data_IF_410073519889
#
_entry.id   IF_410073519889
#
_cell.length_a   1.000
_cell.length_b   1.000
_cell.length_c   1.000
_cell.angle_alpha   90.00
_cell.angle_beta   90.00
_cell.angle_gamma   90.00
#
_symmetry.space_group_name_H-M   'P 1'
#
loop_
_entity.id
_entity.type
_entity.pdbx_description
1 polymer ?
#
# COMPACT_ATOMS: atom_id res chain seq x y z
N UNK A 1 8.23 2.79 25.42
CA UNK A 1 8.04 2.80 24.36
C UNK A 1 7.50 4.36 24.42
N UNK A 2 7.47 5.34 23.08
CA UNK A 2 6.39 6.68 23.03
C UNK A 2 5.13 6.09 22.28
N UNK A 3 4.31 6.53 23.13
CA UNK A 3 2.97 6.18 23.24
C UNK A 3 2.24 6.94 22.52
N UNK A 4 3.12 6.94 20.70
CA UNK A 4 2.21 7.98 19.72
C UNK A 4 1.35 7.96 19.65
N UNK A 5 0.24 8.75 19.47
CA UNK A 5 -0.94 8.35 19.14
C UNK A 5 -1.02 7.71 17.50
N UNK A 6 -1.85 6.87 17.05
CA UNK A 6 -1.68 6.60 15.42
C UNK A 6 -2.08 7.65 14.25
N UNK A 7 -1.73 7.94 13.05
CA UNK A 7 -2.01 8.37 12.80
C UNK A 7 -1.80 6.90 11.22
N UNK A 8 -2.87 6.30 10.67
CA UNK A 8 -3.00 5.16 9.81
C UNK A 8 -4.02 5.93 8.83
N UNK A 9 -4.15 5.48 7.44
CA UNK A 9 -4.50 5.11 6.39
C UNK A 9 -4.98 4.13 5.76
N UNK A 10 -6.75 4.10 4.71
CA UNK A 10 -6.54 3.49 3.54
C UNK A 10 -6.27 4.02 2.61
N UNK A 11 -5.49 3.55 1.88
CA UNK A 11 -5.08 4.27 0.45
C UNK A 11 -5.33 3.31 -0.77
N UNK A 12 -6.57 3.34 -1.49
CA UNK A 12 -7.46 2.75 -2.52
C UNK A 12 -6.85 2.94 -3.81
N UNK A 13 -6.63 2.05 -4.81
CA UNK A 13 -6.59 2.67 -5.97
C UNK A 13 -7.69 2.64 -6.59
N UNK A 14 -8.54 3.43 -7.41
CA UNK A 14 -9.64 3.46 -8.04
C UNK A 14 -9.50 2.50 -9.27
N UNK A 15 -8.97 1.68 -9.31
CA UNK A 15 -9.22 0.54 -11.07
C UNK A 15 -9.71 -0.38 -10.91
N UNK A 16 -10.89 -0.44 -9.74
CA UNK A 16 -12.22 -1.36 -9.28
C UNK A 16 -12.75 -0.70 -8.20
N UNK A 17 -14.43 -1.76 -7.99
CA UNK A 17 -14.48 -1.59 -6.66
C UNK A 17 -13.54 -2.12 -5.92
N UNK A 18 -14.30 -1.94 -4.47
CA UNK A 18 -14.28 -2.20 -3.11
C UNK A 18 -14.47 -4.02 -3.00
N UNK A 19 -13.23 -5.18 -3.06
CA UNK A 19 -13.82 -6.54 -2.68
C UNK A 19 -13.25 -7.04 -1.16
N UNK A 20 -13.66 -8.08 -0.80
CA UNK A 20 -13.23 -8.43 0.55
C UNK A 20 -11.52 -8.16 0.80
N UNK A 21 -10.74 -8.43 0.25
CA UNK A 21 -9.20 -8.03 -0.22
C UNK A 21 -9.07 -6.86 0.47
N UNK A 22 -9.79 -5.65 -0.09
CA UNK A 22 -9.85 -4.13 -0.06
C UNK A 22 -10.46 -3.76 1.25
N UNK A 23 -11.56 -4.93 1.63
CA UNK A 23 -12.26 -4.16 3.02
C UNK A 23 -11.60 -4.75 4.03
N UNK A 24 -10.39 -5.89 4.20
CA UNK A 24 -10.12 -6.38 4.80
C UNK A 24 -9.16 -5.66 5.48
N UNK A 25 -8.35 -4.94 4.48
CA UNK A 25 -7.37 -4.05 4.25
C UNK A 25 -7.47 -2.63 4.94
N UNK A 26 -8.89 -2.46 4.62
CA UNK A 26 -9.40 -0.77 5.37
C UNK A 26 -10.12 -1.39 6.68
N UNK A 27 -10.56 -2.27 7.25
CA UNK A 27 -10.75 -2.72 8.22
C UNK A 27 -10.18 -2.75 9.51
N UNK A 28 -8.59 -3.75 8.92
CA UNK A 28 -7.68 -3.78 9.77
C UNK A 28 -6.99 -2.65 10.10
N UNK A 29 -6.85 -1.50 9.11
CA UNK A 29 -6.33 -0.53 9.22
C UNK A 29 -7.01 1.09 10.14
N UNK A 30 -8.60 0.41 9.50
CA UNK A 30 -9.09 1.33 10.30
C UNK A 30 -9.36 1.08 12.17
N UNK A 31 -9.47 -0.56 12.61
CA UNK A 31 -9.36 -0.76 13.70
C UNK A 31 -8.05 -0.17 14.16
N UNK A 32 -7.36 -0.61 14.43
CA UNK A 32 -5.75 -0.52 14.78
C UNK A 32 -5.36 0.88 14.80
N UNK A 33 -5.86 2.08 13.89
CA UNK A 33 -5.94 3.78 14.66
C UNK A 33 -7.16 3.85 15.79
N UNK A 34 -8.02 3.39 15.10
CA UNK A 34 -9.16 3.50 16.31
C UNK A 34 -9.61 3.51 17.57
N UNK A 35 -8.89 2.23 17.65
CA UNK A 35 -8.78 1.04 19.31
C UNK A 35 -8.03 1.93 19.71
N UNK A 36 -6.82 2.76 18.98
CA UNK A 36 -5.52 3.65 19.90
C UNK A 36 -5.57 4.72 20.17
N UNK A 37 -7.21 5.50 20.13
CA UNK A 37 -7.76 6.82 20.18
C UNK A 37 -6.57 7.75 18.73
N UNK A 38 -6.41 7.07 17.96
CA UNK A 38 -5.87 7.00 16.64
C UNK A 38 -6.69 8.20 15.56
N UNK A 39 -5.98 8.88 14.38
CA UNK A 39 -6.82 9.05 13.29
C UNK A 39 -6.32 8.04 12.32
N UNK A 40 -7.48 7.29 11.27
CA UNK A 40 -7.91 7.08 10.15
C UNK A 40 -7.93 8.09 8.71
N UNK A 41 -6.91 8.33 8.12
CA UNK A 41 -7.16 8.97 6.83
C UNK A 41 -7.66 8.23 5.63
N UNK A 42 -8.05 9.05 4.45
CA UNK A 42 -8.65 8.56 3.12
C UNK A 42 -7.33 9.01 2.48
N UNK A 43 -6.78 7.95 1.26
CA UNK A 43 -6.28 8.51 0.24
C UNK A 43 -6.92 7.61 -1.02
N UNK A 44 -7.06 8.25 -2.35
CA UNK A 44 -7.64 7.79 -3.20
C UNK A 44 -6.34 7.87 -3.90
N UNK A 45 -5.47 6.36 -4.29
CA UNK A 45 -4.41 6.10 -5.26
C UNK A 45 -4.91 6.15 -6.72
N UNK A 46 -4.91 7.42 -7.14
CA UNK A 46 -5.14 7.12 -9.12
C UNK A 46 -4.02 7.97 -9.48
N UNK A 47 -3.27 7.37 -9.06
CA UNK A 47 -1.41 8.23 -9.99
C UNK A 47 -1.01 7.30 -11.21
N UNK A 48 -2.23 6.53 -11.72
CA UNK A 48 -2.32 6.09 -12.70
C UNK A 48 -3.72 5.97 -13.69
N UNK A 49 -3.96 7.24 -13.67
CA UNK A 49 -5.40 7.99 -14.44
C UNK A 49 -5.89 7.14 -15.77
N UNK A 50 -4.66 6.13 -16.38
CA UNK A 50 -5.61 5.86 -17.74
C UNK A 50 -6.11 4.15 -16.75
N UNK A 51 -5.92 3.72 -16.13
CA UNK A 51 -6.55 2.22 -15.60
C UNK A 51 -7.19 2.94 -14.43
N UNK A 52 -8.11 3.84 -14.27
CA UNK A 52 -9.11 4.38 -13.08
C UNK A 52 -10.32 4.46 -13.92
N UNK A 53 -10.85 3.67 -13.72
CA UNK A 53 -12.67 4.02 -14.93
C UNK A 53 -12.88 5.33 -13.81
N UNK A 54 -14.05 6.17 -14.62
CA UNK A 54 -14.57 7.65 -14.39
C UNK A 54 -15.39 7.10 -12.73
N UNK A 55 -15.79 7.82 -11.73
CA UNK A 55 -16.58 7.65 -10.54
C UNK A 55 -15.87 6.23 -10.27
N UNK A 56 -15.04 5.80 -10.19
CA UNK A 56 -14.38 4.85 -9.87
C UNK A 56 -13.67 4.58 -7.89
N UNK A 57 -13.61 6.06 -7.69
CA UNK A 57 -13.29 6.69 -6.45
C UNK A 57 -14.51 6.99 -5.70
N UNK A 58 -15.19 7.53 -6.14
CA UNK A 58 -16.81 7.58 -5.88
C UNK A 58 -17.50 6.62 -5.79
N UNK A 59 -17.69 5.39 -6.22
CA UNK A 59 -17.75 3.94 -5.21
C UNK A 59 -16.97 3.33 -4.80
N UNK A 60 -16.22 3.51 -4.07
CA UNK A 60 -14.70 3.50 -3.56
C UNK A 60 -15.62 3.72 -2.28
N UNK A 61 -15.71 5.54 -2.03
CA UNK A 61 -16.01 6.23 -1.04
C UNK A 61 -17.77 5.71 -0.51
N UNK A 62 -18.68 5.86 -1.62
CA UNK A 62 -19.96 5.36 -1.02
C UNK A 62 -19.91 3.93 -0.47
N UNK A 63 -18.95 2.81 -0.88
CA UNK A 63 -18.94 1.72 -0.45
C UNK A 63 -18.47 1.42 1.34
N UNK A 64 -17.26 2.33 1.42
CA UNK A 64 -16.74 2.91 3.15
C UNK A 64 -18.15 3.24 3.78
N UNK A 65 -18.47 4.05 3.19
CA UNK A 65 -19.53 5.32 3.92
C UNK A 65 -20.98 3.75 4.42
N UNK A 66 -21.60 2.72 3.07
CA UNK A 66 -22.36 2.37 3.45
C UNK A 66 -21.53 0.78 5.13
N UNK A 67 -20.54 0.73 4.41
CA UNK A 67 -20.00 -0.08 5.60
C UNK A 67 -19.60 0.64 6.89
N UNK A 68 -19.45 1.75 7.00
CA UNK A 68 -19.96 2.73 8.56
C UNK A 68 -18.39 3.13 8.54
N UNK A 69 -17.43 3.11 8.05
CA UNK A 69 -16.46 3.61 7.72
C UNK A 69 -16.55 5.48 7.85
N UNK A 70 -15.33 5.81 8.87
CA UNK A 70 -15.48 7.36 9.19
C UNK A 70 -14.10 7.77 9.36
N UNK A 71 -13.29 8.52 8.43
CA UNK A 71 -12.16 8.87 7.98
C UNK A 71 -12.45 10.23 8.47
N UNK A 72 -10.75 11.04 8.91
CA UNK A 72 -10.83 12.05 9.67
C UNK A 72 -9.96 13.09 8.41
N UNK A 73 -10.54 13.93 8.35
CA UNK A 73 -9.78 14.83 7.41
C UNK A 73 -10.93 14.68 6.13
N UNK A 74 -9.91 15.84 4.65
CA UNK A 74 -10.40 15.26 3.41
C UNK A 74 -9.70 14.15 2.94
N UNK A 75 -10.37 13.77 2.22
CA UNK A 75 -9.62 12.67 0.96
C UNK A 75 -8.81 13.08 0.05
N UNK A 76 -7.22 12.97 0.13
CA UNK A 76 -6.52 13.24 -0.96
C UNK A 76 -6.64 12.46 -1.91
N UNK A 77 -6.46 12.83 -2.97
CA UNK A 77 -6.33 12.53 -4.21
C UNK A 77 -4.77 12.68 -5.14
N UNK A 78 -4.50 11.42 -5.44
CA UNK A 78 -3.47 11.45 -5.77
C UNK A 78 -2.92 12.49 -7.13
N UNK A 79 -4.05 12.46 -8.27
CA UNK A 79 -3.61 13.10 -9.53
C UNK A 79 -3.27 14.24 -9.25
N UNK A 80 -3.97 15.01 -8.14
CA UNK A 80 -3.51 16.22 -7.70
C UNK A 80 -2.03 16.58 -6.98
N UNK A 81 -1.65 15.99 -7.17
CA UNK A 81 -0.43 15.92 -6.11
C UNK A 81 0.76 15.71 -7.00
N UNK A 82 0.57 15.97 -8.42
CA UNK A 82 1.90 16.08 -9.52
C UNK A 82 3.06 16.74 -9.02
N UNK A 83 2.24 18.06 -8.84
CA UNK A 83 3.23 19.26 -8.62
C UNK A 83 4.36 19.19 -6.86
N UNK A 84 3.94 18.80 -6.18
CA UNK A 84 4.35 18.09 -4.83
C UNK A 84 5.48 16.80 -5.50
N UNK A 85 5.15 15.40 -6.21
CA UNK A 85 5.66 14.76 -6.61
C UNK A 85 6.99 15.59 -7.16
N UNK A 86 7.17 16.20 -8.21
CA UNK A 86 7.80 17.06 -8.83
C UNK A 86 8.87 17.50 -8.10
N UNK A 87 8.46 18.60 -6.53
CA UNK A 87 9.29 19.41 -6.39
C UNK A 87 10.20 18.35 -5.95
N UNK A 88 9.89 16.69 -4.79
CA UNK A 88 10.48 16.14 -4.33
C UNK A 88 11.26 15.37 -5.19
N UNK A 89 11.11 15.26 -6.73
CA UNK A 89 12.01 14.80 -7.56
C UNK A 89 12.94 15.55 -8.04
N UNK A 90 12.47 16.79 -7.84
CA UNK A 90 13.75 17.74 -8.67
C UNK A 90 14.77 17.86 -6.91
N UNK A 91 14.38 18.27 -5.57
CA UNK A 91 15.14 18.24 -4.62
C UNK A 91 15.66 16.82 -4.34
N UNK A 92 15.64 15.62 -4.97
CA UNK A 92 16.69 14.28 -4.95
C UNK A 92 17.61 14.62 -6.35
N UNK A 93 17.61 15.34 -7.24
CA UNK A 93 18.07 15.67 -8.15
C UNK A 93 19.24 15.84 -7.84
N UNK A 94 18.66 17.13 -7.26
CA UNK A 94 19.53 18.25 -6.46
C UNK A 94 20.91 17.76 -5.66
N UNK A 95 20.19 17.01 -4.79
CA UNK A 95 21.20 15.90 -4.14
C UNK A 95 21.96 15.01 -4.59
N UNK A 96 21.77 15.29 -5.71
CA UNK A 96 22.26 13.25 -6.48
C UNK A 96 22.29 12.39 -6.38
N UNK A 97 20.73 12.04 -5.58
CA UNK A 97 20.04 10.93 -5.70
C UNK A 97 19.83 10.18 -6.52
N UNK A 98 19.01 11.06 -7.68
CA UNK A 98 17.95 10.50 -8.53
C UNK A 98 19.57 10.66 -9.87
N UNK A 99 19.03 9.18 -11.52
CA UNK A 99 19.88 9.83 -12.23
C UNK A 99 18.44 9.11 -13.58
N UNK A 100 18.77 9.48 -14.77
CA UNK A 100 18.34 9.57 -15.64
C UNK A 100 18.57 8.10 -16.66
N UNK A 101 17.52 7.37 -16.78
CA UNK A 101 17.58 6.05 -17.37
C UNK A 101 16.74 6.27 -18.89
N UNK A 102 17.54 5.58 -20.03
CA UNK A 102 17.23 5.66 -21.09
C UNK A 102 16.58 3.96 -21.76
N UNK A 103 16.82 3.25 -20.97
CA UNK A 103 16.71 1.70 -20.69
C UNK A 103 15.14 1.34 -21.41
N UNK A 104 14.28 0.91 -22.09
CA UNK A 104 13.29 0.69 -22.43
C UNK A 104 12.82 -1.12 -22.00
N UNK A 105 11.78 -1.67 -21.89
CA UNK A 105 11.30 -2.57 -21.01
C UNK A 105 11.38 -3.93 -22.02
N UNK A 106 12.08 -3.69 -23.45
CA UNK A 106 12.60 -4.94 -24.11
C UNK A 106 13.95 -5.37 -23.70
N UNK A 107 14.85 -4.24 -23.18
CA UNK A 107 16.09 -4.12 -22.64
C UNK A 107 16.37 -4.87 -21.16
N UNK A 108 15.27 -4.34 -21.09
CA UNK A 108 15.19 -5.10 -19.48
C UNK A 108 14.69 -6.34 -19.10
N UNK A 109 14.17 -7.26 -19.92
CA UNK A 109 13.59 -8.24 -20.29
C UNK A 109 13.61 -9.07 -19.51
N UNK A 110 15.40 -9.81 -20.16
CA UNK A 110 16.28 -10.67 -19.29
C UNK A 110 16.76 -10.44 -18.14
N UNK A 111 16.81 -9.32 -17.43
CA UNK A 111 16.79 -8.99 -16.36
C UNK A 111 16.80 -9.76 -15.32
N UNK A 112 17.00 -10.18 -14.34
CA UNK A 112 17.17 -11.03 -12.96
C UNK A 112 15.61 -10.71 -12.68
N UNK A 113 14.74 -11.75 -11.82
CA UNK A 113 13.53 -11.15 -11.07
C UNK A 113 13.57 -10.89 -9.62
N UNK A 114 13.10 -9.87 -9.06
CA UNK A 114 13.16 -9.68 -7.62
C UNK A 114 12.09 -10.66 -7.09
N UNK A 115 11.63 -10.61 -5.58
CA UNK A 115 10.97 -11.21 -4.92
C UNK A 115 9.46 -11.36 -5.91
N UNK A 116 9.33 -9.97 -5.50
CA UNK A 116 7.74 -9.19 -6.33
C UNK A 116 7.37 -9.25 -7.80
N UNK A 117 8.35 -10.43 -8.46
CA UNK A 117 8.27 -10.07 -9.72
C UNK A 117 8.64 -9.15 -10.71
N UNK A 118 9.19 -8.21 -10.51
CA UNK A 118 9.47 -7.24 -10.30
C UNK A 118 10.85 -7.15 -11.60
N UNK A 119 11.14 -6.64 -12.36
CA UNK A 119 12.97 -6.80 -13.19
C UNK A 119 13.86 -5.98 -11.87
N UNK A 120 14.24 -6.81 -11.86
CA UNK A 120 16.07 -6.18 -10.39
C UNK A 120 16.90 -5.07 -11.99
N UNK A 121 16.98 -3.73 -11.32
CA UNK A 121 17.43 -2.83 -12.60
C UNK A 121 19.11 -3.26 -12.56
N UNK A 122 19.80 -3.67 -13.73
CA UNK A 122 21.29 -3.89 -14.08
C UNK A 122 22.06 -2.75 -13.99
N UNK A 123 21.70 -1.54 -13.50
CA UNK A 123 22.59 -0.56 -13.42
C UNK A 123 23.34 0.18 -15.17
N UNK A 124 22.40 -0.23 -15.89
CA UNK A 124 23.02 0.33 -17.45
C UNK A 124 23.12 1.83 -17.53
N UNK A 125 22.19 2.86 -16.93
CA UNK A 125 22.67 4.01 -17.03
C UNK A 125 22.87 4.44 -15.81
N UNK A 126 23.32 3.97 -14.62
CA UNK A 126 24.10 4.89 -13.70
C UNK A 126 24.82 5.54 -13.33
N UNK A 127 25.68 5.05 -14.36
CA UNK A 127 27.17 6.41 -14.68
C UNK A 127 26.76 7.14 -15.36
N UNK A 128 25.81 7.08 -16.96
CA UNK A 128 25.31 7.99 -17.60
C UNK A 128 24.44 7.04 -18.09
N UNK A 129 23.44 7.58 -19.26
CA UNK A 129 22.47 7.46 -20.30
C UNK A 129 23.80 6.90 -21.77
N UNK A 130 23.49 6.17 -21.92
CA UNK A 130 24.38 5.45 -23.02
C UNK A 130 24.44 6.52 -24.15
N UNK A 131 25.15 7.04 -25.49
CA UNK A 131 25.36 7.47 -26.32
C UNK A 131 23.98 7.17 -27.08
N UNK A 132 23.52 8.14 -27.96
CA UNK A 132 22.51 7.58 -29.13
C UNK A 132 21.22 7.57 -27.97
N UNK A 133 21.03 7.55 -27.05
CA UNK A 133 19.93 7.89 -26.11
C UNK A 133 19.82 9.29 -25.14
N UNK A 134 18.11 8.76 -25.05
CA UNK A 134 17.76 10.49 -24.27
C UNK A 134 17.30 9.59 -22.83
N UNK A 135 17.30 10.29 -21.74
CA UNK A 135 16.58 9.70 -20.44
C UNK A 135 15.40 10.42 -20.78
N UNK A 136 14.59 9.21 -20.22
CA UNK A 136 13.06 9.11 -20.49
C UNK A 136 12.35 8.82 -18.84
N UNK A 137 12.89 7.98 -17.94
CA UNK A 137 13.01 7.56 -16.59
C UNK A 137 13.92 8.21 -15.41
N UNK A 138 13.31 8.28 -14.46
CA UNK A 138 14.23 9.06 -13.62
C UNK A 138 14.06 7.82 -11.89
N UNK A 139 15.61 7.38 -11.72
CA UNK A 139 15.58 5.97 -10.96
C UNK A 139 16.34 6.53 -9.57
N UNK A 140 16.32 6.27 -8.62
CA UNK A 140 16.44 6.43 -6.93
C UNK A 140 18.07 5.60 -7.26
N UNK A 141 19.51 6.21 -6.94
CA UNK A 141 20.29 5.34 -6.81
C UNK A 141 20.51 4.70 -5.39
N UNK A 142 20.46 3.32 -4.97
CA UNK A 142 20.51 2.65 -4.34
C UNK A 142 22.03 2.64 -3.55
N UNK A 143 22.04 2.72 -2.12
CA UNK A 143 23.22 2.45 -1.51
C UNK A 143 23.33 0.92 -1.47
N UNK A 144 24.89 0.69 -1.03
CA UNK A 144 24.74 -0.85 -0.80
C UNK A 144 24.52 -1.45 0.44
N UNK A 145 23.95 -2.43 0.74
CA UNK A 145 23.53 -2.62 2.66
C UNK A 145 22.13 -3.09 2.50
N UNK A 146 21.97 -3.86 3.37
CA UNK A 146 20.63 -4.53 3.65
C UNK A 146 19.82 -3.05 4.40
N UNK A 147 18.48 -2.84 4.12
CA UNK A 147 17.35 -2.31 4.61
C UNK A 147 16.73 -2.79 5.39
N UNK A 148 16.62 -3.19 6.83
CA UNK A 148 15.66 -3.95 7.57
C UNK A 148 14.54 -3.46 8.19
N UNK A 149 13.29 -4.15 9.09
CA UNK A 149 12.40 -3.52 9.57
C UNK A 149 11.71 -4.43 10.08
N UNK A 150 11.10 -4.02 11.35
CA UNK A 150 10.62 -5.09 12.16
C UNK A 150 8.96 -4.79 11.90
N UNK A 151 8.63 -5.62 11.00
CA UNK A 151 6.27 -6.10 10.93
C UNK A 151 6.08 -6.30 12.19
N UNK A 152 4.99 -5.26 12.12
CA UNK A 152 4.07 -6.02 14.24
C UNK A 152 3.83 -7.46 13.90
N UNK A 153 3.05 -7.62 12.51
CA UNK A 153 2.62 -9.15 12.15
C UNK A 153 3.62 -10.15 11.60
N UNK A 154 4.61 -9.60 10.46
CA UNK A 154 5.55 -10.63 9.51
C UNK A 154 6.44 -10.74 10.46
N UNK A 155 6.70 -10.22 11.59
CA UNK A 155 8.23 -9.91 12.34
C UNK A 155 9.89 -9.57 11.07
N UNK A 156 11.21 -9.53 11.55
CA UNK A 156 12.09 -9.22 11.08
C UNK A 156 11.57 -9.38 9.50
N UNK A 157 11.96 -8.11 8.42
CA UNK A 157 12.35 -8.23 7.33
C UNK A 157 13.87 -7.63 6.92
N UNK A 158 14.28 -8.57 6.56
CA UNK A 158 15.01 -7.21 5.45
C UNK A 158 15.57 -7.95 3.79
N UNK A 159 16.21 -6.27 3.39
CA UNK A 159 16.53 -7.03 1.86
C UNK A 159 17.55 -6.22 1.72
N UNK A 160 18.47 -6.74 0.34
CA UNK A 160 19.50 -6.46 -0.03
C UNK A 160 19.04 -6.02 -1.05
N UNK A 161 18.69 -4.20 -1.18
CA UNK A 161 17.99 -3.30 -2.33
C UNK A 161 19.12 -3.55 -3.50
N UNK A 162 20.33 -3.61 -3.72
CA UNK A 162 21.18 -3.31 -4.69
C UNK A 162 21.14 -4.84 -5.32
N UNK A 163 20.99 -5.66 -4.85
CA UNK A 163 20.86 -7.20 -5.52
C UNK A 163 19.25 -7.62 -5.39
N UNK A 164 18.50 -6.99 -5.00
CA UNK A 164 17.22 -7.84 -5.13
C UNK A 164 16.16 -7.12 -5.81
N UNK A 165 16.60 -5.87 -6.27
CA UNK A 165 15.67 -4.78 -6.78
C UNK A 165 16.54 -3.94 -7.89
N UNK A 166 18.14 -3.15 -7.34
CA UNK A 166 18.40 -2.45 -7.98
C UNK A 166 18.10 -1.28 -8.00
N UNK A 167 18.18 0.01 -8.90
CA UNK A 167 17.79 1.40 -8.91
C UNK A 167 16.51 1.26 -9.26
N UNK A 168 15.52 2.12 -8.52
CA UNK A 168 14.10 1.35 -9.10
C UNK A 168 13.48 2.79 -9.62
N UNK A 169 13.09 2.85 -10.43
CA UNK A 169 11.94 4.21 -10.46
C UNK A 169 11.10 4.96 -9.99
N UNK A 170 11.72 6.25 -9.87
CA UNK A 170 10.54 7.61 -9.02
C UNK A 170 9.57 8.21 -10.40
N UNK A 171 10.29 8.55 -11.18
CA UNK A 171 9.01 8.57 -12.48
C UNK A 171 9.40 7.95 -13.90
N UNK A 172 8.17 7.33 -14.25
CA UNK A 172 7.87 6.57 -15.59
C UNK A 172 8.60 7.23 -16.97
N UNK A 173 8.62 6.53 -18.04
CA UNK A 173 8.78 6.87 -18.92
C UNK A 173 7.75 7.85 -19.79
N UNK A 174 6.34 7.58 -19.20
CA UNK A 174 5.55 8.06 -19.78
C UNK A 174 4.61 9.19 -18.93
N UNK A 175 5.55 9.98 -17.78
CA UNK A 175 5.66 10.90 -17.14
C UNK A 175 5.08 10.54 -16.03
N UNK A 176 4.43 9.51 -15.91
CA UNK A 176 3.50 8.89 -14.35
C UNK A 176 4.68 9.32 -13.67
N UNK A 177 4.42 9.61 -12.02
CA UNK A 177 5.12 8.60 -10.76
C UNK A 177 5.19 7.66 -10.86
N UNK A 178 6.13 7.18 -9.67
CA UNK A 178 5.78 5.46 -9.33
C UNK A 178 5.36 5.64 -7.81
N UNK A 179 5.03 4.39 -7.62
CA UNK A 179 3.93 4.15 -6.49
C UNK A 179 4.78 4.63 -5.71
N UNK A 180 6.22 4.25 -5.40
CA UNK A 180 7.50 4.08 -4.22
C UNK A 180 7.68 5.31 -3.69
N UNK A 181 6.84 7.02 -5.14
CA UNK A 181 8.06 8.13 -4.59
C UNK A 181 6.55 8.41 -4.09
N UNK A 182 5.47 8.56 -4.77
CA UNK A 182 3.88 8.81 -4.10
C UNK A 182 3.32 8.38 -2.96
N UNK A 183 3.45 6.99 -2.82
CA UNK A 183 3.29 7.16 -1.28
C UNK A 183 4.16 7.48 -0.10
N UNK A 184 5.55 7.62 -0.15
CA UNK A 184 6.28 7.98 0.91
C UNK A 184 6.07 9.49 0.76
N UNK A 185 5.97 9.87 -0.03
CA UNK A 185 5.61 11.90 -0.15
C UNK A 185 4.16 11.97 0.57
N UNK A 186 2.94 11.20 0.41
CA UNK A 186 1.69 11.76 0.65
C UNK A 186 1.75 10.81 2.21
N UNK A 187 2.26 9.90 2.45
CA UNK A 187 2.69 9.51 3.93
C UNK A 187 3.12 10.30 4.88
N UNK A 188 4.05 11.26 4.52
CA UNK A 188 5.01 11.46 5.16
C UNK A 188 4.28 13.67 5.83
N UNK A 189 3.51 13.99 4.11
CA UNK A 189 2.45 14.88 4.26
C UNK A 189 1.74 14.85 5.17
N UNK A 190 0.95 13.80 4.88
CA UNK A 190 -0.34 14.09 5.93
C UNK A 190 0.02 13.52 7.19
N UNK A 191 1.50 13.07 7.93
CA UNK A 191 1.54 12.59 9.02
C UNK A 191 1.34 11.30 9.77
N UNK A 192 1.09 10.32 8.55
CA UNK A 192 0.96 8.84 8.87
C UNK A 192 2.20 8.56 9.57
N UNK A 193 1.68 7.75 10.88
CA UNK A 193 3.30 7.26 11.43
C UNK A 193 2.93 5.61 11.63
N UNK A 194 1.25 5.15 11.22
CA UNK A 194 1.51 3.54 11.28
C UNK A 194 0.63 3.32 9.85
N UNK A 195 1.27 2.45 8.99
CA UNK A 195 0.63 1.69 7.57
C UNK A 195 0.56 0.52 8.33
N UNK A 196 -0.72 0.41 8.03
CA UNK A 196 -1.15 -0.89 7.90
C UNK A 196 -1.85 -1.31 6.18
N UNK A 197 -1.63 -2.41 5.99
CA UNK A 197 -1.71 -2.59 4.59
C UNK A 197 -1.23 -4.21 4.78
N UNK A 198 -2.09 -4.42 2.91
CA UNK A 198 -2.06 -5.87 2.50
C UNK A 198 -0.27 -6.52 2.48
N UNK A 199 -0.40 -7.75 2.90
CA UNK A 199 1.56 -8.26 2.74
C UNK A 199 1.82 -8.33 1.28
N UNK A 200 0.97 -8.12 0.10
CA UNK A 200 0.81 -8.20 -0.83
C UNK A 200 2.11 -7.19 -1.35
N UNK A 201 2.12 -5.65 -0.41
CA UNK A 201 3.02 -4.63 -0.58
C UNK A 201 4.38 -4.87 0.37
N UNK A 202 4.76 -6.01 1.07
CA UNK A 202 5.52 -5.99 2.06
C UNK A 202 7.06 -5.99 1.61
N UNK A 203 6.98 -6.93 0.34
CA UNK A 203 8.68 -6.45 -0.19
C UNK A 203 8.46 -5.11 -0.91
N UNK A 204 7.75 -4.21 -0.52
CA UNK A 204 7.23 -2.52 -0.81
C UNK A 204 8.58 -1.92 -0.15
N UNK A 205 8.47 -2.12 1.23
CA UNK A 205 8.76 -1.45 2.40
C UNK A 205 10.10 -1.06 2.49
N UNK A 206 10.85 -1.72 2.14
CA UNK A 206 12.02 -1.83 2.33
C UNK A 206 12.90 -0.62 1.44
N UNK A 207 11.99 -0.69 -0.03
CA UNK A 207 12.46 0.26 -0.86
C UNK A 207 11.68 1.72 -0.24
N UNK A 208 10.38 1.86 -0.05
CA UNK A 208 10.20 2.92 0.60
C UNK A 208 10.83 3.52 2.06
N UNK A 209 11.34 2.73 2.80
CA UNK A 209 12.49 2.85 4.13
C UNK A 209 13.56 3.43 3.61
N UNK A 210 14.12 2.80 2.31
CA UNK A 210 15.46 3.59 1.84
C UNK A 210 14.86 4.97 0.87
N UNK A 211 13.68 5.18 0.64
CA UNK A 211 13.87 6.80 0.00
C UNK A 211 13.24 7.90 1.21
N UNK A 212 12.64 7.67 2.06
CA UNK A 212 12.55 8.08 3.36
C UNK A 212 13.73 8.57 3.78
N UNK A 213 14.57 7.70 4.11
CA UNK A 213 16.15 7.99 4.27
C UNK A 213 16.72 9.11 3.42
N UNK A 214 16.67 8.81 2.22
CA UNK A 214 16.98 9.77 1.37
C UNK A 214 16.49 11.02 1.40
N UNK A 215 15.28 10.74 1.50
CA UNK A 215 14.29 12.42 1.97
C UNK A 215 14.56 13.11 3.35
N UNK A 216 15.33 12.59 4.30
CA UNK A 216 15.24 13.05 5.73
C UNK A 216 13.95 12.20 6.52
N UNK A 217 13.32 11.44 6.05
CA UNK A 217 12.05 11.64 6.78
C UNK A 217 12.34 9.88 7.92
N UNK A 218 11.42 10.15 8.79
CA UNK A 218 11.06 9.39 9.82
C UNK A 218 10.28 7.56 9.71
N UNK A 219 10.84 6.67 9.30
CA UNK A 219 9.78 5.40 9.09
C UNK A 219 8.84 5.19 9.77
N UNK A 220 7.32 5.16 9.27
CA UNK A 220 6.35 4.57 9.77
C UNK A 220 6.30 3.17 10.71
N UNK A 221 5.76 2.98 11.59
CA UNK A 221 5.53 1.75 12.16
C UNK A 221 4.91 0.75 10.72
N UNK A 222 5.35 -0.40 10.69
CA UNK A 222 4.28 -1.16 9.43
C UNK A 222 3.76 -2.21 10.08
N UNK A 223 2.56 -2.85 9.94
CA UNK A 223 2.03 -4.27 9.83
C UNK A 223 1.46 -4.91 8.61
N UNK A 224 1.69 -5.86 8.18
CA UNK A 224 1.42 -6.20 6.74
C UNK A 224 0.60 -7.54 6.81
N UNK A 225 -1.15 -6.89 6.74
CA UNK A 225 -2.65 -8.30 7.11
C UNK A 225 -2.12 -8.96 6.13
N UNK A 226 -2.22 -10.60 6.01
CA UNK A 226 -2.37 -11.57 5.40
C UNK A 226 -3.78 -10.89 4.08
N UNK A 227 -3.09 -11.65 2.55
CA UNK A 227 -3.97 -11.43 1.46
C UNK A 227 -5.11 -12.16 1.37
N UNK A 228 -6.16 -12.12 1.02
CA UNK A 228 -7.27 -12.95 0.63
C UNK A 228 -6.91 -13.50 -0.77
N UNK A 229 -6.71 -15.17 -0.38
CA UNK A 229 -6.29 -15.87 -1.70
C UNK A 229 -7.51 -17.11 -2.44
N UNK A 230 -7.70 -17.33 -3.53
CA UNK A 230 -8.59 -18.63 -3.87
C UNK A 230 -7.56 -19.68 -3.84
N UNK A 231 -7.96 -21.19 -4.07
CA UNK A 231 -7.84 -22.38 -3.52
C UNK A 231 -6.69 -22.44 -4.12
N UNK A 232 -6.32 -21.74 -5.45
CA UNK A 232 -4.85 -22.22 -5.95
C UNK A 232 -4.04 -21.47 -4.98
N UNK A 233 -4.20 -20.72 -4.68
CA UNK A 233 -3.00 -19.62 -3.65
C UNK A 233 -3.06 -18.02 -4.91
N UNK A 234 -3.86 -18.08 -5.76
CA UNK A 234 -3.82 -16.59 -6.35
C UNK A 234 -4.64 -15.92 -5.95
N UNK A 235 -4.30 -14.55 -5.48
CA UNK A 235 -4.97 -13.47 -4.94
C UNK A 235 -6.10 -12.87 -5.03
N UNK A 236 -6.82 -12.96 -4.47
CA UNK A 236 -8.40 -12.16 -4.38
C UNK A 236 -8.32 -10.60 -5.23
N UNK A 237 -8.53 -10.96 -6.27
CA UNK A 237 -8.65 -9.46 -7.34
C UNK A 237 -9.45 -9.71 -8.44
N UNK A 238 -10.11 -7.85 -8.90
CA UNK A 238 -10.72 -7.51 -10.00
C UNK A 238 -10.74 -8.71 -10.76
N UNK A 239 -9.20 -9.02 -11.58
CA UNK A 239 -8.73 -10.30 -12.37
C UNK A 239 -9.33 -11.93 -12.17
N UNK A 240 -9.34 -11.64 -10.58
CA UNK A 240 -9.95 -13.48 -10.09
C UNK A 240 -11.50 -13.53 -9.89
N UNK A 241 -11.98 -12.68 -10.49
CA UNK A 241 -13.95 -12.69 -10.34
C UNK A 241 -14.19 -12.14 -8.50
N UNK A 242 -13.57 -11.55 -7.88
CA UNK A 242 -14.21 -11.20 -6.41
C UNK A 242 -14.90 -10.51 -6.74
N UNK A 243 -16.21 -10.84 -5.76
CA UNK A 243 -17.41 -9.88 -6.07
C UNK A 243 -17.03 -8.49 -5.31
N UNK A 244 -18.03 -7.50 -5.54
CA UNK A 244 -18.26 -6.02 -5.15
C UNK A 244 -18.94 -6.94 -3.91
N UNK A 245 -18.63 -5.91 -3.04
CA UNK A 245 -19.05 -5.44 -1.82
C UNK A 245 -20.83 -4.92 -1.99
N UNK A 246 -21.35 -6.04 -1.63
CA UNK A 246 -23.16 -6.19 -1.57
C UNK A 246 -23.65 -4.67 -0.26
N UNK A 247 -23.90 -3.19 -1.05
CA UNK A 247 -24.34 -2.69 0.13
C UNK A 247 -25.46 -2.75 0.80
N UNK A 248 -25.99 -4.07 0.57
CA UNK A 248 -27.11 -4.73 1.42
C UNK A 248 -26.86 -5.77 2.64
N UNK A 249 -25.29 -6.41 2.51
CA UNK A 249 -24.92 -7.18 3.02
C UNK A 249 -23.75 -6.85 3.48
N UNK A 250 -23.65 -5.40 4.16
CA UNK A 250 -22.18 -4.99 4.61
C UNK A 250 -21.44 -5.81 5.89
N UNK A 251 -22.62 -5.40 7.19
CA UNK A 251 -22.17 -6.21 8.31
C UNK A 251 -21.73 -7.37 8.20
N UNK A 252 -22.22 -8.31 8.25
CA UNK A 252 -22.16 -9.49 7.22
C UNK A 252 -20.74 -10.17 6.81
N UNK A 253 -20.45 -9.59 5.72
CA UNK A 253 -18.65 -9.22 5.13
C UNK A 253 -18.22 -8.65 5.80
N UNK A 254 -18.22 -7.61 6.51
CA UNK A 254 -16.81 -7.29 7.95
C UNK A 254 -16.97 -8.21 8.92
N UNK A 255 -18.06 -8.94 9.46
CA UNK A 255 -18.29 -9.70 10.71
C UNK A 255 -16.66 -10.61 9.87
N UNK A 256 -16.81 -11.61 8.40
CA UNK A 256 -16.07 -12.25 7.54
C UNK A 256 -14.97 -11.94 7.79
N UNK A 257 -14.13 -10.36 7.42
CA UNK A 257 -13.12 -9.81 7.68
C UNK A 257 -12.43 -10.17 8.68
N UNK A 258 -13.47 -9.92 9.69
CA UNK A 258 -12.99 -9.75 11.74
C UNK A 258 -12.37 -11.00 11.59
N UNK A 259 -13.05 -11.98 11.21
CA UNK A 259 -12.60 -13.80 11.38
C UNK A 259 -11.62 -13.93 10.81
N UNK A 260 -11.56 -13.51 9.11
CA UNK A 260 -10.19 -13.45 8.70
C UNK A 260 -8.94 -12.91 9.19
N UNK A 261 -9.30 -11.82 9.91
CA UNK A 261 -8.10 -11.43 10.80
C UNK A 261 -7.83 -12.01 11.31
N UNK A 262 -8.84 -12.82 11.98
CA UNK A 262 -8.10 -13.76 13.52
C UNK A 262 -8.77 -12.93 14.81
N UNK A 263 -9.83 -12.28 14.59
CA UNK A 263 -10.70 -12.12 15.64
C UNK A 263 -12.02 -12.83 15.57
N UNK A 264 -12.51 -13.25 16.93
CA UNK A 264 -13.74 -13.82 17.27
C UNK A 264 -14.84 -13.34 17.52
N UNK A 265 -15.47 -12.72 16.10
CA UNK A 265 -17.05 -12.06 16.57
C UNK A 265 -17.63 -13.40 17.11
N UNK A 266 -18.86 -12.72 17.44
CA UNK A 266 -19.65 -13.82 17.81
C UNK A 266 -21.07 -13.71 16.84
N UNK A 267 -21.31 -15.12 16.51
CA UNK A 267 -22.61 -15.26 15.45
C UNK A 267 -23.54 -13.97 15.45
N UNK A 268 -24.13 -13.53 16.45
CA UNK A 268 -24.93 -12.52 16.92
C UNK A 268 -24.56 -11.56 15.69
N UNK A 269 -23.70 -10.97 16.11
CA UNK A 269 -23.32 -9.99 15.55
C UNK A 269 -22.94 -9.58 13.35
N UNK A 270 -23.37 -10.88 13.25
CA UNK A 270 -23.33 -10.48 12.12
C UNK A 270 -25.11 -9.86 11.45
N UNK A 271 -25.97 -10.12 12.62
CA UNK A 271 -27.23 -9.38 12.02
C UNK A 271 -27.31 -8.00 13.18
N UNK A 272 -25.96 -7.87 13.61
CA UNK A 272 -26.05 -6.25 14.43
C UNK A 272 -26.31 -5.05 13.70
N UNK A 273 -27.14 -3.64 13.45
CA UNK A 273 -26.17 -2.75 12.96
C UNK A 273 -25.01 -1.93 12.83
N UNK A 274 -24.69 -1.54 11.68
CA UNK A 274 -23.52 -1.31 11.19
C UNK A 274 -22.73 -0.58 12.37
N UNK A 275 -23.58 0.59 13.30
CA UNK A 275 -22.95 1.16 14.61
C UNK A 275 -22.61 0.28 15.83
N UNK A 276 -23.40 -0.60 15.95
CA UNK A 276 -23.03 -2.17 17.16
C UNK A 276 -21.93 -2.81 16.58
N UNK A 277 -21.88 -3.32 15.06
CA UNK A 277 -20.71 -3.82 14.83
C UNK A 277 -19.43 -3.03 15.13
N UNK A 278 -19.01 -1.91 14.73
CA UNK A 278 -17.77 -0.63 14.80
C UNK A 278 -17.69 -0.43 16.55
N UNK A 279 -18.91 -0.57 17.16
CA UNK A 279 -18.89 -0.47 18.76
C UNK A 279 -18.07 -1.64 19.22
N UNK A 280 -18.51 -2.83 18.75
CA UNK A 280 -17.90 -4.32 19.32
C UNK A 280 -16.35 -4.54 18.56
N UNK A 281 -15.97 -4.12 17.57
CA UNK A 281 -14.78 -4.61 16.99
C UNK A 281 -13.96 -3.26 17.32
N UNK A 282 -14.36 -2.14 17.93
CA UNK A 282 -13.23 -1.29 18.30
C UNK A 282 -12.74 -1.49 19.83
N UNK A 283 -13.93 -2.32 20.10
CA UNK A 283 -13.46 -3.01 22.16
C UNK A 283 -12.78 -4.15 21.79
N UNK A 284 -12.56 -4.84 20.75
CA UNK A 284 -11.97 -6.62 20.71
C UNK A 284 -11.00 -6.63 20.00
N UNK A 285 -10.64 -5.22 19.33
CA UNK A 285 -9.80 -5.28 18.30
C UNK A 285 -8.10 -5.41 19.17
N UNK A 286 -7.92 -6.73 18.45
CA UNK A 286 -6.31 -7.36 18.72
C UNK A 286 -5.71 -7.82 17.40
N UNK A 287 -4.56 -6.13 17.01
CA UNK A 287 -3.36 -6.91 16.05
C UNK A 287 -3.07 -8.10 16.43
N UNK A 288 -2.47 -8.45 17.82
CA UNK A 288 -1.24 -9.50 18.04
C UNK A 288 -2.58 -11.31 17.37
N UNK A 289 -3.81 -10.90 17.14
CA UNK A 289 -4.57 -12.47 16.89
C UNK A 289 -4.26 -12.13 15.05
N UNK A 290 -4.19 -11.33 14.66
CA UNK A 290 -4.14 -11.76 13.44
C UNK A 290 -2.87 -12.35 12.64
N UNK A 291 -3.34 -13.46 12.01
CA UNK A 291 -2.46 -14.53 11.73
C UNK A 291 -0.95 -13.81 10.66
N UNK A 292 0.06 -14.78 11.41
CA UNK A 292 1.13 -14.30 10.74
C UNK A 292 1.99 -15.21 9.70
N UNK A 293 0.93 -14.62 8.64
CA UNK A 293 0.90 -15.03 6.96
C UNK A 293 0.87 -14.19 6.37
N UNK A 294 1.89 -13.84 4.55
CA UNK A 294 1.28 -13.51 4.17
C UNK A 294 -0.19 -13.81 2.90
N UNK A 295 -0.40 -14.73 2.94
CA UNK A 295 -1.59 -14.71 2.02
C UNK A 295 -2.63 -16.14 2.92
N UNK A 296 -3.67 -15.97 3.32
CA UNK A 296 -4.71 -16.79 3.62
C UNK A 296 -6.15 -17.63 3.01
N UNK A 297 -6.74 -18.43 2.68
CA UNK A 297 -7.60 -18.82 1.54
C UNK A 297 -8.71 -17.80 2.07
N UNK A 298 -9.17 -17.08 1.49
CA UNK A 298 -10.88 -17.00 1.34
C UNK A 298 -11.65 -17.55 1.74
N UNK A 299 -12.16 -17.92 3.14
CA UNK A 299 -13.44 -19.11 3.05
C UNK A 299 -14.64 -18.89 1.97
N UNK A 300 -14.45 -20.00 1.09
CA UNK A 300 -15.27 -20.37 0.23
C UNK A 300 -16.40 -20.66 1.25
N UNK A 301 -17.48 -19.43 0.64
CA UNK A 301 -19.03 -19.65 0.89
C UNK A 301 -19.63 -20.71 -0.05
#
# INVERSE_FOLDING_TARGET
MSTEVPVGRFAPSPTGPLHFGSLVAALGSCLEARARGGRWLLRMEDIDEPRCPPGGGDRILRTLETCGFEWDGAVLVQSTRKPRYREVLEALKAAGRVYGCGCTRRELADSALAPDGARVYPGTCRHGVPAGKAARAWRLRVDAGAVCFDDAIQGRICQNLEREVGDFVLQRADGYFAYQLAVVVDDADQGVNHVVRGADLLDSTPRQIFLQRCLGLTAPAYAHLPVAVNADGEKLSKQTLAPAIDDGAAVPVMVDALAFLGQSPPPELRRATTADFWRWARGHWAMSRVPRARGLLAQAR
#
